data_IF_338522310992
#
_entry.id   IF_338522310992
#
_cell.length_a   1.000
_cell.length_b   1.000
_cell.length_c   1.000
_cell.angle_alpha   90.00
_cell.angle_beta   90.00
_cell.angle_gamma   90.00
#
_symmetry.space_group_name_H-M   'P 1'
#
loop_
_entity.id
_entity.type
_entity.pdbx_description
1 polymer ?
#
# COMPACT_ATOMS: atom_id res chain seq x y z
N UNK A 1 -24.62 -0.31 3.69
CA UNK A 1 -25.08 -1.63 4.30
C UNK A 1 -24.55 -2.22 5.86
N UNK A 2 -25.82 -2.44 6.50
CA UNK A 2 -25.41 -3.37 8.00
C UNK A 2 -23.98 -3.90 7.85
N UNK A 3 -22.87 -4.15 8.52
CA UNK A 3 -21.73 -5.02 8.47
C UNK A 3 -22.45 -6.55 8.88
N UNK A 4 -23.51 -6.83 9.41
CA UNK A 4 -23.71 -7.80 9.87
C UNK A 4 -24.92 -8.99 8.69
N UNK A 5 -24.98 -7.70 7.67
CA UNK A 5 -25.84 -8.16 6.54
C UNK A 5 -24.95 -8.79 5.58
N UNK A 6 -23.72 -8.36 5.64
CA UNK A 6 -22.33 -8.66 4.43
C UNK A 6 -21.72 -9.86 4.96
N UNK A 7 -21.98 -10.10 6.46
CA UNK A 7 -21.14 -11.54 6.59
C UNK A 7 -22.34 -12.63 7.04
N UNK A 8 -23.62 -12.27 6.76
CA UNK A 8 -24.81 -13.23 6.60
C UNK A 8 -24.73 -13.95 5.38
N UNK A 9 -24.53 -13.24 4.39
CA UNK A 9 -24.28 -12.71 2.54
C UNK A 9 -22.91 -13.50 2.19
N UNK A 10 -22.09 -13.64 3.15
CA UNK A 10 -20.83 -14.68 3.32
C UNK A 10 -21.03 -15.99 3.66
N UNK A 11 -22.05 -16.36 4.32
CA UNK A 11 -22.19 -18.03 4.34
C UNK A 11 -23.80 -18.61 4.06
N UNK A 12 -24.00 -17.93 2.69
CA UNK A 12 -25.25 -18.28 2.17
C UNK A 12 -24.36 -19.73 0.91
N UNK A 13 -25.35 -20.61 0.58
CA UNK A 13 -24.86 -21.62 -0.34
C UNK A 13 -25.46 -20.73 -1.40
N UNK A 14 -24.75 -21.36 -2.61
CA UNK A 14 -25.00 -21.53 -3.96
C UNK A 14 -26.54 -21.38 -4.59
N UNK A 15 -27.77 -22.07 -3.67
CA UNK A 15 -28.88 -22.15 -3.72
C UNK A 15 -29.89 -21.21 -2.95
N UNK A 16 -28.92 -21.01 -1.73
CA UNK A 16 -30.21 -20.03 -0.82
C UNK A 16 -29.68 -18.66 -1.81
N UNK A 17 -28.52 -17.99 -2.26
CA UNK A 17 -28.04 -16.94 -2.69
C UNK A 17 -28.74 -16.71 -4.16
N UNK A 18 -29.17 -17.83 -4.64
CA UNK A 18 -30.16 -17.93 -5.98
C UNK A 18 -31.84 -17.63 -5.51
N UNK A 19 -32.26 -18.49 -4.64
CA UNK A 19 -33.64 -18.36 -3.90
C UNK A 19 -33.71 -16.37 -3.03
N UNK A 20 -32.59 -16.15 -2.59
CA UNK A 20 -32.83 -14.63 -2.54
C UNK A 20 -32.83 -13.35 -3.35
N UNK A 21 -32.13 -14.07 -4.37
CA UNK A 21 -32.03 -13.02 -5.85
C UNK A 21 -33.55 -13.60 -6.24
N UNK A 22 -33.89 -14.76 -6.33
CA UNK A 22 -35.78 -14.99 -6.79
C UNK A 22 -36.89 -14.06 -6.11
N UNK A 23 -36.32 -13.40 -4.97
CA UNK A 23 -37.76 -12.95 -4.07
C UNK A 23 -37.22 -11.41 -4.21
N UNK A 24 -36.01 -10.67 -5.21
CA UNK A 24 -35.97 -9.10 -5.34
C UNK A 24 -36.74 -8.66 -6.26
N UNK A 25 -37.07 -7.42 -6.73
CA UNK A 25 -37.45 -6.67 -7.52
C UNK A 25 -36.60 -6.88 -8.60
N UNK A 26 -36.55 -6.23 -10.12
CA UNK A 26 -35.91 -6.39 -11.29
C UNK A 26 -34.84 -5.78 -10.76
N UNK A 27 -34.74 -4.22 -10.27
CA UNK A 27 -33.87 -3.02 -10.07
C UNK A 27 -32.77 -3.98 -8.97
N UNK A 28 -33.52 -4.30 -7.99
CA UNK A 28 -32.71 -4.70 -7.02
C UNK A 28 -31.50 -6.63 -7.56
N UNK A 29 -32.34 -7.51 -8.20
CA UNK A 29 -31.64 -8.19 -9.25
C UNK A 29 -30.66 -7.74 -9.87
N UNK A 30 -30.76 -7.00 -10.55
CA UNK A 30 -29.53 -5.87 -11.53
C UNK A 30 -28.69 -5.27 -10.49
N UNK A 31 -28.51 -4.85 -9.88
CA UNK A 31 -27.66 -3.91 -8.56
C UNK A 31 -27.15 -5.29 -8.22
N UNK A 32 -27.44 -6.03 -7.43
CA UNK A 32 -26.85 -7.38 -7.22
C UNK A 32 -25.85 -8.40 -8.33
N UNK A 33 -26.50 -8.84 -9.40
CA UNK A 33 -25.90 -9.35 -10.69
C UNK A 33 -24.84 -8.19 -10.60
N UNK A 34 -24.93 -6.76 -11.00
CA UNK A 34 -24.04 -5.97 -10.69
C UNK A 34 -22.67 -5.78 -9.81
N UNK A 35 -23.15 -6.18 -8.69
CA UNK A 35 -22.21 -5.99 -7.58
C UNK A 35 -21.55 -7.60 -7.48
N UNK A 36 -22.21 -8.61 -7.86
CA UNK A 36 -21.48 -10.33 -8.14
C UNK A 36 -20.40 -10.18 -8.57
N UNK A 37 -20.50 -9.23 -9.94
CA UNK A 37 -19.57 -9.51 -11.12
C UNK A 37 -18.54 -8.50 -10.54
N UNK A 38 -19.05 -7.12 -10.39
CA UNK A 38 -17.83 -6.33 -9.88
C UNK A 38 -16.94 -6.66 -8.54
N UNK A 39 -17.49 -8.01 -7.54
CA UNK A 39 -16.72 -8.74 -6.35
C UNK A 39 -15.89 -9.71 -7.56
N UNK A 40 -16.61 -10.26 -8.22
CA UNK A 40 -15.49 -11.64 -8.92
C UNK A 40 -14.37 -11.03 -10.24
N UNK A 41 -14.66 -9.70 -10.67
CA UNK A 41 -13.47 -9.06 -11.36
C UNK A 41 -12.24 -8.79 -9.95
N UNK A 42 -12.82 -8.09 -9.25
CA UNK A 42 -11.86 -7.72 -8.21
C UNK A 42 -11.61 -8.59 -7.79
N UNK A 43 -12.07 -9.79 -7.36
CA UNK A 43 -11.04 -11.01 -7.32
C UNK A 43 -10.05 -11.60 -8.36
N UNK A 44 -9.96 -11.36 -9.22
CA UNK A 44 -9.78 -11.89 -10.50
C UNK A 44 -7.97 -11.15 -10.51
N UNK A 45 -8.65 -9.59 -10.33
CA UNK A 45 -6.93 -8.33 -9.97
C UNK A 45 -6.70 -9.44 -8.54
N UNK A 46 -7.04 -9.20 -7.60
CA UNK A 46 -6.27 -9.74 -6.47
C UNK A 46 -5.14 -10.92 -6.51
N UNK A 47 -5.77 -12.04 -7.04
CA UNK A 47 -4.93 -13.53 -7.39
C UNK A 47 -3.70 -12.32 -8.33
N UNK A 48 -4.43 -12.25 -9.53
CA UNK A 48 -2.83 -11.74 -10.63
C UNK A 48 -2.55 -11.56 -9.78
N UNK A 49 -2.04 -10.47 -8.54
CA UNK A 49 -1.45 -9.06 -8.04
C UNK A 49 -0.80 -10.68 -6.99
N UNK A 50 -1.14 -11.07 -6.28
CA UNK A 50 -0.90 -12.40 -5.43
C UNK A 50 0.46 -13.47 -6.24
N UNK A 51 -0.34 -13.65 -7.54
CA UNK A 51 0.62 -14.69 -7.60
C UNK A 51 1.94 -13.72 -9.05
N UNK A 52 1.66 -12.47 -9.28
CA UNK A 52 2.93 -12.03 -9.99
C UNK A 52 3.52 -11.49 -8.62
N UNK A 53 3.31 -10.75 -7.90
CA UNK A 53 4.16 -10.02 -6.65
C UNK A 53 4.42 -11.31 -5.80
N UNK A 54 4.23 -12.59 -5.57
CA UNK A 54 5.00 -13.92 -4.82
C UNK A 54 6.38 -13.55 -4.67
N UNK A 55 6.56 -13.29 -3.73
CA UNK A 55 8.16 -13.25 -3.35
C UNK A 55 8.98 -14.51 -4.10
N UNK A 56 10.24 -14.34 -4.59
CA UNK A 56 11.14 -15.30 -5.12
C UNK A 56 11.43 -16.23 -4.05
N UNK A 57 11.29 -17.66 -4.33
CA UNK A 57 11.71 -18.82 -3.77
C UNK A 57 13.56 -18.67 -3.37
N UNK A 58 14.16 -17.77 -4.21
CA UNK A 58 15.35 -17.95 -4.09
C UNK A 58 16.03 -16.80 -3.26
N UNK A 59 15.42 -15.63 -3.71
CA UNK A 59 15.75 -14.46 -2.62
C UNK A 59 14.23 -13.71 -2.20
N UNK A 60 13.33 -14.80 -0.97
CA UNK A 60 12.12 -13.80 -0.49
C UNK A 60 12.09 -12.92 -0.04
N UNK A 61 13.35 -11.95 0.76
CA UNK A 61 13.37 -10.75 1.50
C UNK A 61 14.15 -10.06 0.48
N UNK A 62 14.32 -10.05 -0.96
CA UNK A 62 14.49 -8.93 -1.53
C UNK A 62 13.43 -7.70 -1.80
N UNK A 63 14.11 -6.45 -1.83
CA UNK A 63 13.44 -5.47 -1.99
C UNK A 63 12.54 -5.08 -3.30
N UNK A 64 11.17 -4.98 -3.65
CA UNK A 64 10.13 -5.21 -4.80
C UNK A 64 10.18 -3.83 -5.38
N UNK A 65 10.90 -3.48 -6.00
CA UNK A 65 11.06 -2.13 -7.15
C UNK A 65 10.19 -1.55 -7.65
N UNK A 66 9.88 -0.33 -7.75
CA UNK A 66 8.92 -0.03 -8.10
C UNK A 66 8.24 -0.21 -9.46
N UNK A 67 9.14 -0.74 -10.64
CA UNK A 67 9.26 -1.02 -12.19
C UNK A 67 8.28 -1.79 -11.71
N UNK A 68 8.92 -2.96 -11.05
CA UNK A 68 8.40 -4.46 -10.70
C UNK A 68 6.97 -3.98 -10.21
N UNK A 69 6.04 -3.48 -8.96
CA UNK A 69 5.27 -3.24 -9.28
C UNK A 69 4.50 -2.63 -10.01
N UNK A 70 4.93 -1.69 -10.59
CA UNK A 70 4.24 -0.94 -11.55
C UNK A 70 3.91 -2.08 -12.67
N UNK A 71 5.03 -3.05 -13.59
CA UNK A 71 4.43 -3.84 -14.26
C UNK A 71 3.40 -4.56 -13.92
N UNK A 72 3.50 -5.29 -12.39
CA UNK A 72 2.27 -6.43 -12.11
C UNK A 72 0.94 -5.46 -12.07
N UNK A 73 0.97 -3.86 -11.51
CA UNK A 73 -0.36 -3.75 -11.92
C UNK A 73 -0.51 -3.18 -12.83
N UNK A 74 0.31 -3.16 -14.29
CA UNK A 74 -0.45 -3.35 -15.54
C UNK A 74 -0.49 -4.16 -16.05
N UNK A 75 -0.41 -5.28 -15.75
CA UNK A 75 -0.98 -6.39 -16.33
C UNK A 75 -2.35 -7.10 -15.47
N UNK A 76 -2.71 -6.73 -14.49
CA UNK A 76 -4.29 -6.61 -13.88
C UNK A 76 -5.13 -6.72 -14.33
N UNK A 77 -6.15 -7.52 -14.59
CA UNK A 77 -7.31 -7.54 -15.55
C UNK A 77 -8.07 -6.06 -15.68
N UNK A 78 -8.47 -5.27 -14.65
CA UNK A 78 -8.70 -3.72 -14.48
C UNK A 78 -7.97 -2.87 -15.62
N UNK A 79 -6.39 -3.28 -15.39
CA UNK A 79 -5.70 -2.57 -16.03
C UNK A 79 -5.33 -2.52 -17.64
N UNK A 80 -5.79 -4.19 -17.87
CA UNK A 80 -6.01 -4.57 -19.19
C UNK A 80 -7.41 -4.01 -19.64
N UNK A 81 -8.28 -3.86 -18.95
CA UNK A 81 -9.81 -3.13 -19.18
C UNK A 81 -9.40 -1.73 -19.59
N UNK A 82 -9.30 -0.96 -19.39
CA UNK A 82 -8.21 0.46 -19.63
C UNK A 82 -7.63 0.16 -21.39
N UNK A 83 -8.57 0.74 -22.25
CA UNK A 83 -8.08 0.36 -23.70
C UNK A 83 -8.96 -0.10 -24.49
N UNK A 84 -9.28 -1.01 -23.97
CA UNK A 84 -10.20 -1.94 -24.79
C UNK A 84 -11.42 -1.71 -26.17
N UNK A 85 -11.49 -0.33 -25.87
CA UNK A 85 -12.76 0.10 -26.30
C UNK A 85 -11.92 1.93 -27.08
N UNK A 86 -11.10 1.71 -27.64
CA UNK A 86 -10.29 2.42 -28.48
C UNK A 86 -10.94 4.02 -28.96
N UNK A 87 -12.26 3.69 -29.15
CA UNK A 87 -13.17 5.18 -29.32
C UNK A 87 -13.58 5.75 -28.01
N UNK A 88 -13.16 5.04 -26.70
CA UNK A 88 -12.97 5.59 -25.12
C UNK A 88 -12.34 5.73 -25.10
N UNK A 89 -11.11 5.41 -25.42
CA UNK A 89 -9.96 6.01 -24.76
C UNK A 89 -9.13 7.14 -25.53
N UNK A 90 -9.37 7.14 -27.13
CA UNK A 90 -8.68 8.19 -27.57
C UNK A 90 -9.52 9.88 -27.27
N UNK A 91 -10.30 9.76 -26.86
CA UNK A 91 -11.12 11.03 -26.68
C UNK A 91 -11.89 10.88 -28.53
N UNK A 92 -12.77 11.74 -29.15
CA UNK A 92 -12.99 11.68 -30.40
C UNK A 92 -12.49 12.27 -31.56
N UNK A 93 -10.97 12.63 -31.41
CA UNK A 93 -9.56 13.08 -31.49
C UNK A 93 -8.50 12.80 -32.08
N UNK A 94 -8.34 12.01 -31.27
CA UNK A 94 -7.12 11.54 -31.47
C UNK A 94 -6.37 10.08 -31.91
N UNK A 95 -5.72 10.15 -33.20
CA UNK A 95 -5.51 8.53 -33.75
C UNK A 95 -4.73 7.69 -33.03
N UNK A 96 -5.07 6.63 -32.43
CA UNK A 96 -3.55 5.62 -31.84
C UNK A 96 -2.31 5.70 -32.01
N UNK A 97 -2.14 5.84 -33.45
CA UNK A 97 -0.73 6.09 -34.01
C UNK A 97 -0.18 7.54 -33.05
N UNK A 98 -0.62 8.62 -33.16
CA UNK A 98 -0.51 10.33 -32.18
C UNK A 98 -0.23 9.70 -30.98
N UNK A 99 -1.09 9.07 -30.08
CA UNK A 99 -1.12 8.26 -28.75
C UNK A 99 -0.18 7.56 -28.57
N UNK A 100 0.17 6.34 -29.44
CA UNK A 100 1.99 5.60 -29.06
C UNK A 100 2.86 6.57 -29.25
N UNK A 101 2.86 7.65 -30.05
CA UNK A 101 4.58 8.31 -30.54
C UNK A 101 4.49 9.16 -29.65
N UNK A 102 3.31 9.80 -28.47
CA UNK A 102 3.44 10.70 -27.08
C UNK A 102 3.73 9.97 -26.23
N UNK A 103 3.41 8.63 -26.26
CA UNK A 103 3.70 7.72 -25.28
C UNK A 103 5.27 7.21 -25.08
N UNK A 104 6.10 7.04 -26.09
CA UNK A 104 6.94 6.95 -26.96
C UNK A 104 8.05 7.79 -26.33
N UNK A 105 7.68 9.33 -26.42
CA UNK A 105 8.45 10.21 -26.02
C UNK A 105 8.42 10.53 -24.02
N UNK A 106 7.00 9.86 -23.70
CA UNK A 106 7.58 10.02 -22.24
C UNK A 106 7.95 9.14 -22.21
N UNK A 107 8.16 7.75 -22.16
CA UNK A 107 8.91 6.77 -21.82
C UNK A 107 10.53 7.31 -21.56
N UNK A 108 10.58 7.65 -23.29
CA UNK A 108 12.50 8.42 -23.02
C UNK A 108 12.73 9.42 -21.85
N UNK A 109 11.67 10.16 -21.95
CA UNK A 109 11.42 11.34 -20.91
C UNK A 109 11.77 10.76 -19.05
N UNK A 110 11.07 9.57 -19.25
CA UNK A 110 11.03 8.71 -18.05
C UNK A 110 12.84 7.76 -17.75
N UNK A 111 13.35 7.67 -18.82
CA UNK A 111 14.71 7.02 -18.67
C UNK A 111 15.57 8.48 -18.33
N UNK A 112 15.40 9.73 -19.72
CA UNK A 112 16.27 10.77 -18.74
C UNK A 112 16.09 11.20 -17.39
N UNK A 113 14.98 10.56 -16.83
CA UNK A 113 14.80 11.05 -15.24
C UNK A 113 15.06 10.07 -14.29
N UNK A 114 15.52 8.82 -14.92
CA UNK A 114 16.14 7.44 -14.08
C UNK A 114 14.75 6.88 -13.65
N UNK A 115 13.41 7.58 -13.94
CA UNK A 115 12.46 6.10 -13.66
C UNK A 115 12.52 5.04 -14.15
N UNK A 116 12.90 4.77 -15.12
CA UNK A 116 13.82 3.55 -15.53
C UNK A 116 15.27 3.22 -16.47
N UNK A 117 15.45 1.87 -15.84
CA UNK A 117 16.87 2.00 -16.57
C UNK A 117 16.17 1.58 -18.11
N UNK A 118 17.37 2.08 -18.84
CA UNK A 118 17.19 1.66 -20.33
C UNK A 118 17.15 0.55 -20.92
N UNK A 119 16.23 0.28 -21.86
CA UNK A 119 15.63 -1.51 -22.38
C UNK A 119 14.69 -1.66 -21.23
N UNK A 120 14.59 -1.42 -20.31
CA UNK A 120 13.85 -2.32 -18.92
C UNK A 120 12.32 -2.83 -19.26
N UNK A 121 11.48 -1.60 -20.37
CA UNK A 121 10.58 -2.28 -20.96
C UNK A 121 10.70 -2.78 -21.96
N UNK A 122 11.58 -3.19 -22.85
CA UNK A 122 11.70 -3.73 -23.62
C UNK A 122 11.70 -4.95 -24.26
N UNK A 123 11.13 -5.81 -23.19
CA UNK A 123 10.61 -7.19 -22.81
C UNK A 123 9.16 -7.65 -22.74
N UNK A 124 8.19 -6.44 -22.92
CA UNK A 124 7.38 -6.43 -22.76
C UNK A 124 6.47 -6.62 -24.44
N UNK A 125 6.13 -8.03 -24.37
CA UNK A 125 5.29 -8.32 -25.80
C UNK A 125 4.26 -7.67 -25.28
N UNK A 126 3.40 -7.16 -24.82
CA UNK A 126 2.04 -6.60 -25.13
C UNK A 126 1.93 -4.78 -24.92
N UNK A 127 1.81 -3.97 -25.81
CA UNK A 127 1.50 -2.81 -25.97
C UNK A 127 0.45 -2.20 -25.19
N UNK A 128 -0.35 -3.37 -24.53
CA UNK A 128 -1.14 -2.39 -23.54
C UNK A 128 -0.43 -2.42 -22.00
N UNK A 129 0.37 -3.42 -21.75
CA UNK A 129 1.08 -3.24 -20.78
C UNK A 129 2.11 -2.53 -20.44
N UNK A 130 3.23 -2.47 -22.03
CA UNK A 130 3.69 -1.32 -21.65
C UNK A 130 3.43 -0.01 -21.54
N UNK A 131 2.21 0.49 -22.02
CA UNK A 131 1.41 1.74 -22.19
C UNK A 131 1.06 2.14 -20.73
N UNK A 132 0.21 1.14 -19.77
CA UNK A 132 -0.14 0.72 -18.23
C UNK A 132 1.03 1.60 -17.59
N UNK A 133 2.10 0.65 -17.90
CA UNK A 133 3.27 0.98 -17.08
C UNK A 133 4.01 2.49 -16.78
N UNK A 134 3.81 2.69 -18.84
CA UNK A 134 4.40 4.39 -18.97
C UNK A 134 3.77 5.50 -18.41
N UNK A 135 1.96 5.13 -18.99
CA UNK A 135 1.40 5.96 -17.52
C UNK A 135 1.20 6.19 -16.36
N UNK A 136 1.57 4.65 -15.34
CA UNK A 136 1.78 4.95 -13.99
C UNK A 136 2.99 5.87 -13.85
N UNK A 137 3.83 5.32 -14.46
CA UNK A 137 4.76 6.15 -13.90
C UNK A 137 5.26 7.46 -14.25
N UNK A 138 4.58 7.55 -15.60
CA UNK A 138 4.09 9.17 -16.30
C UNK A 138 3.08 10.04 -14.96
N UNK A 139 2.50 9.35 -14.34
CA UNK A 139 1.19 10.03 -13.29
C UNK A 139 2.04 10.21 -11.65
N UNK A 140 3.76 9.71 -11.65
CA UNK A 140 4.07 9.85 -10.65
C UNK A 140 5.32 10.94 -11.29
N UNK A 141 5.73 10.72 -12.02
CA UNK A 141 7.28 11.82 -12.61
C UNK A 141 6.94 12.86 -13.39
N UNK A 142 5.71 13.43 -13.63
CA UNK A 142 5.52 13.99 -14.52
C UNK A 142 5.57 15.98 -14.05
N UNK A 143 5.72 15.73 -12.80
CA UNK A 143 6.37 16.57 -11.95
C UNK A 143 7.80 16.87 -12.12
N UNK A 144 8.28 15.98 -11.96
CA UNK A 144 10.02 15.86 -12.25
C UNK A 144 10.58 16.67 -13.71
N UNK A 145 9.09 16.28 -14.65
CA UNK A 145 9.89 16.59 -15.67
C UNK A 145 9.18 18.64 -15.83
N UNK A 146 9.90 18.67 -16.83
CA UNK A 146 10.12 20.16 -17.24
C UNK A 146 8.98 20.82 -18.05
N UNK A 147 8.01 21.67 -18.03
CA UNK A 147 6.54 22.31 -18.19
C UNK A 147 6.61 22.38 -19.63
N UNK A 148 7.97 22.53 -20.84
CA UNK A 148 7.60 23.06 -21.96
C UNK A 148 7.94 21.62 -22.47
N UNK A 149 8.80 20.52 -21.67
CA UNK A 149 8.09 19.21 -22.56
C UNK A 149 6.96 18.76 -22.29
N UNK A 150 5.95 18.94 -21.08
CA UNK A 150 4.38 18.44 -20.87
C UNK A 150 3.66 19.56 -21.84
N UNK A 151 3.94 20.45 -22.03
CA UNK A 151 3.31 21.84 -23.05
C UNK A 151 3.44 20.96 -25.02
N UNK A 152 4.86 20.11 -25.05
CA UNK A 152 4.40 19.15 -26.18
C UNK A 152 3.61 17.77 -26.60
N UNK A 153 3.02 17.48 -25.32
CA UNK A 153 1.73 16.27 -25.27
C UNK A 153 0.81 16.71 -25.68
N UNK A 154 0.16 15.75 -26.03
CA UNK A 154 -1.36 15.81 -26.52
C UNK A 154 -2.44 15.81 -24.85
N UNK A 155 -3.29 16.95 -24.95
CA UNK A 155 -3.93 17.02 -23.73
C UNK A 155 -5.14 15.67 -23.58
N UNK A 156 -5.52 14.99 -24.23
CA UNK A 156 -5.92 13.33 -24.77
C UNK A 156 -4.81 12.71 -23.20
N UNK A 157 -3.26 12.41 -23.48
CA UNK A 157 -3.03 11.90 -22.48
C UNK A 157 -3.15 12.32 -21.17
N UNK A 158 -3.19 12.90 -20.56
CA UNK A 158 -3.63 13.13 -19.23
C UNK A 158 -4.82 12.55 -18.84
N UNK A 159 -6.11 12.51 -19.52
CA UNK A 159 -7.16 11.37 -19.74
C UNK A 159 -6.89 10.47 -19.24
N UNK A 160 -5.74 9.56 -19.94
CA UNK A 160 -5.21 8.12 -19.72
C UNK A 160 -4.71 7.92 -18.67
N UNK A 161 -3.75 9.19 -18.38
CA UNK A 161 -2.68 8.96 -17.18
C UNK A 161 -3.89 9.21 -15.69
N UNK A 162 -4.84 9.78 -15.53
CA UNK A 162 -6.03 9.65 -14.87
C UNK A 162 -6.50 8.49 -14.61
N UNK A 163 -6.93 8.18 -15.96
CA UNK A 163 -7.54 6.83 -15.77
C UNK A 163 -6.80 5.52 -15.23
N UNK A 164 -5.22 5.56 -15.50
CA UNK A 164 -4.78 4.82 -14.97
C UNK A 164 -4.70 4.87 -13.54
N UNK A 165 -4.16 5.83 -13.25
CA UNK A 165 -4.55 6.26 -11.87
C UNK A 165 -5.64 5.95 -10.99
N UNK A 166 -6.96 6.30 -11.21
CA UNK A 166 -7.79 5.65 -10.53
C UNK A 166 -7.88 4.09 -10.64
N UNK A 167 -7.45 3.62 -11.69
CA UNK A 167 -7.51 2.43 -11.58
C UNK A 167 -6.13 1.29 -10.56
N UNK A 168 -5.35 1.76 -10.48
CA UNK A 168 -4.18 1.60 -10.27
C UNK A 168 -4.48 2.19 -7.90
N UNK A 169 -4.91 3.14 -8.10
CA UNK A 169 -5.00 3.52 -6.87
C UNK A 169 -6.26 2.83 -6.23
N UNK A 170 -7.28 2.02 -7.11
CA UNK A 170 -8.53 1.31 -6.61
C UNK A 170 -7.44 0.23 -6.27
N UNK A 171 -7.10 -0.66 -6.98
CA UNK A 171 -5.85 -1.92 -6.52
C UNK A 171 -5.12 -1.54 -5.49
N UNK A 172 -4.13 -0.68 -5.49
CA UNK A 172 -3.54 -0.24 -4.13
C UNK A 172 -4.22 -0.78 -3.03
N UNK A 173 -5.65 0.23 -2.74
CA UNK A 173 -6.52 -0.01 -1.59
C UNK A 173 -6.56 -1.48 -1.26
N UNK A 174 -7.10 -1.81 -2.25
CA UNK A 174 -7.29 -3.53 -2.40
C UNK A 174 -6.03 -4.51 -1.75
N UNK A 175 -4.85 -4.18 -2.04
CA UNK A 175 -3.65 -4.45 -1.72
C UNK A 175 -2.96 -4.34 -0.36
N UNK A 176 -3.34 -2.93 0.40
CA UNK A 176 -3.25 -2.54 1.26
C UNK A 176 -3.59 -3.51 2.11
N UNK A 177 -5.39 -4.05 2.39
CA UNK A 177 -6.00 -4.79 3.13
C UNK A 177 -5.28 -6.69 3.04
N UNK A 178 -5.00 -6.93 1.74
CA UNK A 178 -4.40 -8.33 1.58
C UNK A 178 -3.07 -8.63 1.81
N UNK A 179 -2.37 -8.05 1.00
CA UNK A 179 -1.07 -8.07 0.99
C UNK A 179 0.08 -8.68 2.55
N UNK A 180 -0.82 -8.17 3.50
CA UNK A 180 -0.55 -8.24 5.50
C UNK A 180 -0.89 -9.74 5.42
N UNK A 181 -2.24 -10.35 4.78
CA UNK A 181 -2.24 -11.45 4.58
C UNK A 181 -1.44 -12.37 4.60
N UNK A 182 -0.69 -12.65 3.35
CA UNK A 182 0.17 -12.99 3.04
C UNK A 182 1.45 -13.36 3.93
N UNK A 183 1.52 -12.09 4.37
CA UNK A 183 2.74 -12.22 5.24
C UNK A 183 4.17 -11.80 4.58
N UNK A 184 3.97 -11.53 3.31
CA UNK A 184 5.12 -11.01 2.83
C UNK A 184 5.59 -9.28 2.79
N UNK A 185 6.86 -9.36 3.64
CA UNK A 185 7.37 -8.11 4.10
C UNK A 185 7.52 -6.93 3.02
N UNK A 186 8.51 -6.99 2.36
CA UNK A 186 8.59 -6.25 1.59
C UNK A 186 7.62 -6.09 0.53
N UNK A 187 7.13 -6.91 -0.07
CA UNK A 187 5.37 -6.49 -0.78
C UNK A 187 4.75 -5.63 -0.35
N UNK A 188 4.43 -5.72 0.83
CA UNK A 188 3.31 -5.08 1.88
C UNK A 188 4.29 -3.53 1.73
N UNK A 189 5.32 -3.53 2.03
CA UNK A 189 6.44 -2.32 2.30
C UNK A 189 5.78 -1.51 1.18
N UNK A 190 6.55 -1.95 -0.20
CA UNK A 190 6.42 -1.45 -1.07
C UNK A 190 5.34 -1.69 -2.06
N UNK A 191 3.93 -2.00 -1.71
CA UNK A 191 2.33 -1.36 -1.97
C UNK A 191 2.27 -0.24 -0.70
N UNK A 192 2.78 -0.14 0.43
CA UNK A 192 2.31 1.08 1.00
C UNK A 192 3.11 2.55 0.45
N UNK A 193 4.49 2.09 0.09
CA UNK A 193 5.47 2.96 -0.55
C UNK A 193 4.65 3.59 -1.77
N UNK A 194 4.77 2.76 -3.05
CA UNK A 194 3.88 3.03 -4.18
C UNK A 194 2.38 4.20 -3.87
N UNK A 195 1.67 3.98 -2.91
CA UNK A 195 0.60 4.48 -2.69
C UNK A 195 0.75 5.91 -2.11
N UNK A 196 2.06 5.96 -1.83
CA UNK A 196 2.08 7.36 -1.15
C UNK A 196 2.50 8.50 -2.41
N UNK A 197 3.59 7.95 -3.13
CA UNK A 197 3.81 8.41 -4.50
C UNK A 197 2.48 8.26 -5.46
N UNK A 198 1.68 7.34 -5.75
CA UNK A 198 0.32 7.57 -6.55
C UNK A 198 -0.42 8.63 -6.06
N UNK A 199 -0.83 8.58 -4.74
CA UNK A 199 -1.88 10.01 -4.27
C UNK A 199 -1.58 11.45 -4.29
N UNK A 200 0.01 11.49 -4.93
CA UNK A 200 0.33 12.91 -4.68
C UNK A 200 0.93 13.23 -5.85
N UNK A 201 1.38 12.28 -6.83
CA UNK A 201 1.54 12.04 -7.98
C UNK A 201 2.78 12.68 -7.81
N UNK A 202 3.83 11.93 -7.23
CA UNK A 202 5.33 12.52 -7.14
C UNK A 202 6.41 11.02 -7.05
N UNK A 203 7.29 11.06 -7.16
CA UNK A 203 8.25 10.19 -7.91
C UNK A 203 9.45 9.73 -6.93
N UNK A 204 9.46 9.88 -5.95
CA UNK A 204 10.48 9.43 -4.90
C UNK A 204 10.31 9.86 -3.30
N UNK A 205 10.76 9.05 -2.55
CA UNK A 205 10.46 9.26 -0.94
C UNK A 205 11.88 9.68 -0.54
N UNK A 206 12.90 9.81 -1.67
CA UNK A 206 14.22 10.21 -1.05
C UNK A 206 15.06 11.75 -1.39
N UNK A 207 14.29 11.79 -2.69
CA UNK A 207 14.58 12.97 -3.55
C UNK A 207 14.30 14.29 -2.68
N UNK A 208 15.35 14.96 -2.80
CA UNK A 208 14.87 16.00 -2.00
C UNK A 208 13.25 16.89 -2.81
N UNK A 209 13.92 17.41 -3.89
CA UNK A 209 12.80 17.83 -4.54
C UNK A 209 11.42 17.76 -4.58
N UNK A 210 11.45 16.26 -4.64
CA UNK A 210 9.83 15.41 -4.51
C UNK A 210 9.47 15.76 -3.09
N UNK A 211 10.48 16.01 -1.89
CA UNK A 211 9.88 15.96 -0.34
C UNK A 211 9.80 17.69 -0.47
N UNK A 212 10.33 18.07 -0.88
CA UNK A 212 9.81 20.04 -1.29
C UNK A 212 8.87 19.84 -1.57
N UNK A 213 8.05 19.25 -2.62
CA UNK A 213 6.84 19.48 -3.12
C UNK A 213 5.67 18.68 -1.71
N UNK A 214 6.04 17.40 -1.46
CA UNK A 214 5.01 17.10 -0.32
C UNK A 214 4.79 18.11 0.58
N UNK A 215 6.01 19.08 0.86
CA UNK A 215 6.00 19.81 1.93
C UNK A 215 5.09 21.11 1.51
N UNK A 216 4.82 21.31 0.52
CA UNK A 216 4.03 22.82 -0.29
C UNK A 216 2.44 21.52 0.17
N UNK A 217 2.64 20.08 -0.09
CA UNK A 217 1.34 20.01 -0.11
C UNK A 217 0.59 19.47 0.94
N UNK A 218 1.44 19.31 2.24
CA UNK A 218 1.04 19.27 3.48
C UNK A 218 0.77 20.58 4.00
N UNK A 219 1.55 21.53 3.63
CA UNK A 219 1.39 23.16 4.20
C UNK A 219 0.23 23.95 3.26
N UNK A 220 -0.11 23.66 2.62
CA UNK A 220 -1.75 23.58 1.69
C UNK A 220 -2.75 23.12 2.61
N UNK A 221 -2.64 21.84 3.02
CA UNK A 221 -3.52 21.48 4.04
C UNK A 221 -3.26 21.99 5.69
N UNK A 222 -2.41 23.19 5.57
CA UNK A 222 -2.76 23.79 7.08
C UNK A 222 -1.87 22.72 8.31
N UNK A 223 -1.04 21.91 7.61
CA UNK A 223 -0.56 20.85 8.35
C UNK A 223 0.65 21.48 8.52
N UNK A 224 1.72 20.46 9.69
CA UNK A 224 3.20 20.74 9.33
C UNK A 224 4.13 19.62 9.08
N UNK A 225 5.06 19.44 8.13
CA UNK A 225 5.46 18.47 8.16
C UNK A 225 5.87 17.09 8.90
N UNK A 226 5.66 16.26 8.50
CA UNK A 226 6.19 15.74 9.45
C UNK A 226 7.62 14.91 9.46
N UNK A 227 8.12 15.53 11.19
CA UNK A 227 9.38 14.93 11.95
C UNK A 227 8.95 14.00 13.20
N UNK A 228 9.45 12.93 12.62
CA UNK A 228 9.07 11.47 13.30
C UNK A 228 10.32 10.93 13.98
N UNK A 229 10.27 10.50 14.61
CA UNK A 229 11.25 9.47 15.96
C UNK A 229 10.26 8.10 16.67
N UNK A 230 10.89 7.45 16.29
CA UNK A 230 10.58 5.76 16.32
C UNK A 230 11.54 5.43 17.47
N UNK A 231 10.74 4.48 18.41
CA UNK A 231 11.13 3.40 19.06
C UNK A 231 10.35 2.35 19.51
N UNK A 232 10.82 1.15 19.67
CA UNK A 232 10.14 -0.47 19.81
C UNK A 232 10.95 -1.01 21.19
N UNK A 233 10.02 -1.54 21.57
CA UNK A 233 9.93 -2.96 22.65
C UNK A 233 8.88 -3.99 22.65
N UNK A 234 9.68 -5.14 23.07
CA UNK A 234 9.34 -6.11 22.88
C UNK A 234 9.29 -6.98 24.57
N UNK A 235 7.97 -7.13 25.14
CA UNK A 235 7.88 -7.52 26.82
C UNK A 235 6.76 -8.86 26.50
N UNK A 236 7.06 -9.66 27.66
CA UNK A 236 5.87 -10.75 28.18
C UNK A 236 4.99 -9.85 28.63
N UNK A 237 3.77 -10.08 27.88
CA UNK A 237 2.37 -9.37 28.26
C UNK A 237 1.51 -9.25 29.39
N UNK A 238 2.12 -10.63 30.17
CA UNK A 238 1.75 -10.83 31.63
C UNK A 238 2.79 -9.81 32.72
N UNK A 239 4.02 -9.79 31.87
CA UNK A 239 5.07 -9.38 33.15
C UNK A 239 5.92 -8.32 32.36
N UNK A 240 5.45 -6.91 31.97
CA UNK A 240 5.68 -6.11 30.86
C UNK A 240 6.79 -5.53 31.40
N UNK A 241 7.44 -5.58 32.71
CA UNK A 241 9.19 -5.80 33.02
C UNK A 241 9.83 -6.84 32.82
N UNK A 242 9.71 -7.28 31.80
CA UNK A 242 10.47 -8.58 31.02
C UNK A 242 10.38 -8.71 29.92
N UNK A 243 11.62 -9.00 28.80
CA UNK A 243 11.94 -9.65 27.40
C UNK A 243 11.60 -11.10 27.67
N UNK A 244 11.86 -11.30 28.82
CA UNK A 244 11.60 -13.03 28.76
C UNK A 244 10.65 -13.29 28.95
N UNK A 245 10.11 -14.07 27.71
CA UNK A 245 8.79 -14.61 27.59
C UNK A 245 8.42 -16.26 27.43
N UNK A 246 7.72 -16.83 28.55
CA UNK A 246 7.50 -18.24 28.10
C UNK A 246 7.12 -18.56 26.67
N UNK A 247 7.67 -19.66 26.40
CA UNK A 247 6.90 -20.73 25.08
C UNK A 247 5.32 -20.49 24.94
N UNK A 248 4.81 -20.48 23.85
CA UNK A 248 3.23 -20.40 23.67
C UNK A 248 2.99 -18.84 24.31
N UNK A 249 3.30 -18.22 25.12
CA UNK A 249 2.76 -17.19 25.60
C UNK A 249 2.60 -16.07 25.08
N UNK A 250 1.68 -14.41 25.16
CA UNK A 250 2.02 -13.78 24.42
C UNK A 250 2.92 -12.64 24.85
N UNK A 251 3.98 -12.24 23.84
CA UNK A 251 4.34 -11.23 23.39
C UNK A 251 4.40 -9.65 23.08
N UNK A 252 3.82 -9.12 23.78
CA UNK A 252 3.58 -7.72 23.40
C UNK A 252 4.50 -6.73 23.10
N UNK A 253 4.49 -6.09 21.75
CA UNK A 253 5.23 -5.40 20.89
C UNK A 253 4.87 -3.67 21.25
N UNK A 254 5.09 -2.66 22.27
CA UNK A 254 4.81 -1.40 22.05
C UNK A 254 5.94 -0.42 21.21
N UNK A 255 5.13 0.28 20.45
CA UNK A 255 5.84 1.16 19.43
C UNK A 255 5.46 2.25 19.60
N UNK A 256 6.32 3.45 19.95
CA UNK A 256 6.00 4.72 20.61
C UNK A 256 6.69 5.43 19.15
N UNK A 257 5.80 6.09 18.58
CA UNK A 257 5.73 7.07 17.34
C UNK A 257 6.04 8.72 18.07
N UNK A 258 7.56 9.17 17.84
CA UNK A 258 6.92 10.50 18.55
C UNK A 258 7.09 11.46 17.31
N UNK A 259 6.06 12.40 17.55
CA UNK A 259 5.61 13.51 16.62
C UNK A 259 5.63 14.95 17.11
N UNK A 260 7.84 15.10 16.72
CA UNK A 260 8.33 16.43 16.95
C UNK A 260 7.73 17.67 16.17
N UNK A 261 6.82 17.29 15.25
CA UNK A 261 5.93 18.34 14.98
C UNK A 261 4.68 18.39 15.07
N UNK A 262 4.47 17.75 16.38
CA UNK A 262 3.15 17.79 16.56
C UNK A 262 2.60 20.13 17.18
N UNK A 263 1.31 20.02 16.90
CA UNK A 263 1.16 21.38 17.28
C UNK A 263 0.82 21.98 18.74
N UNK A 264 1.36 22.97 19.01
CA UNK A 264 1.55 23.30 20.70
C UNK A 264 0.22 23.69 21.15
N UNK A 265 -0.18 22.92 22.75
CA UNK A 265 -1.48 23.01 23.40
C UNK A 265 -1.94 24.17 23.06
N UNK A 266 -3.10 24.95 22.20
CA UNK A 266 -3.95 26.14 22.53
C UNK A 266 -3.72 26.29 21.06
N UNK A 267 -2.67 25.90 20.25
CA UNK A 267 -2.88 26.32 18.94
C UNK A 267 -4.47 25.68 18.02
N UNK A 268 -4.82 26.96 16.83
CA UNK A 268 -5.68 26.78 15.96
C UNK A 268 -5.89 25.11 15.36
N UNK A 269 -6.72 24.40 15.62
CA UNK A 269 -6.21 23.01 14.85
C UNK A 269 -7.15 23.55 13.57
N UNK A 270 -5.90 22.99 12.39
CA UNK A 270 -6.55 23.27 10.66
C UNK A 270 -7.47 21.94 10.28
N UNK A 271 -8.67 22.83 9.46
CA UNK A 271 -9.67 21.65 9.43
C UNK A 271 -9.35 20.57 8.84
N UNK A 272 -9.99 19.51 9.71
CA UNK A 272 -10.25 18.46 8.73
C UNK A 272 -10.68 18.26 7.77
N UNK A 273 -10.09 17.90 6.56
CA UNK A 273 -10.83 17.58 5.66
C UNK A 273 -11.31 16.17 5.24
N UNK A 274 -11.53 14.99 6.32
CA UNK A 274 -11.54 13.76 6.28
C UNK A 274 -12.58 13.62 6.98
N UNK A 275 -13.66 12.74 6.83
CA UNK A 275 -15.08 12.34 7.36
C UNK A 275 -15.08 11.52 9.03
N UNK A 276 -13.51 11.23 9.02
CA UNK A 276 -12.98 10.42 10.13
C UNK A 276 -12.38 11.20 11.20
N UNK A 277 -12.11 12.56 11.16
CA UNK A 277 -11.35 13.61 11.42
C UNK A 277 -9.76 12.60 12.13
N UNK A 278 -9.12 12.24 10.74
CA UNK A 278 -7.95 11.92 10.73
C UNK A 278 -7.01 13.02 10.14
N UNK A 279 -6.07 13.43 10.60
CA UNK A 279 -5.56 14.40 10.56
C UNK A 279 -4.13 13.87 9.42
N UNK A 280 -3.40 12.91 10.31
CA UNK A 280 -2.26 12.00 9.91
C UNK A 280 -2.72 10.25 10.16
N UNK A 281 -1.97 9.63 9.44
CA UNK A 281 -2.42 7.92 9.21
C UNK A 281 -0.88 7.53 8.85
N UNK A 282 -0.41 7.01 9.65
CA UNK A 282 0.43 6.00 9.43
C UNK A 282 0.49 4.09 9.50
N UNK A 283 1.30 3.38 9.14
CA UNK A 283 1.10 2.37 9.22
C UNK A 283 2.35 1.70 10.30
N UNK A 284 1.77 0.91 10.83
CA UNK A 284 2.59 -0.06 11.66
C UNK A 284 2.96 -1.86 10.90
N UNK A 285 3.78 -1.83 10.60
CA UNK A 285 4.30 -3.36 10.37
C UNK A 285 5.29 -3.84 11.19
N UNK A 286 5.01 -5.21 11.58
CA UNK A 286 5.65 -5.82 12.48
C UNK A 286 6.34 -7.10 11.84
N UNK A 287 7.55 -7.13 11.61
CA UNK A 287 8.77 -8.32 11.28
C UNK A 287 9.10 -9.05 11.60
N UNK A 288 8.94 -10.43 11.36
CA UNK A 288 9.86 -11.04 12.57
C UNK A 288 10.86 -11.94 11.50
N UNK A 289 12.42 -11.53 12.55
CA UNK A 289 13.55 -11.97 11.18
C UNK A 289 13.70 -13.33 11.88
N UNK A 290 13.83 -13.97 10.73
CA UNK A 290 14.51 -15.49 10.75
C UNK A 290 15.94 -16.05 10.70
N UNK A 291 16.56 -17.07 10.80
CA UNK A 291 17.95 -17.06 10.69
C UNK A 291 17.91 -17.31 8.82
N UNK A 292 19.30 -17.10 8.14
CA UNK A 292 19.41 -16.77 6.65
C UNK A 292 18.77 -17.91 6.19
N UNK A 293 18.48 -17.71 5.11
CA UNK A 293 17.67 -18.98 4.08
C UNK A 293 16.40 -19.42 4.19
N UNK A 294 15.81 -18.45 5.49
CA UNK A 294 14.08 -18.88 5.28
C UNK A 294 13.48 -17.36 5.52
N UNK A 295 12.39 -17.30 4.53
CA UNK A 295 12.11 -15.95 4.71
C UNK A 295 11.40 -15.58 5.80
N UNK A 296 11.35 -14.12 5.88
CA UNK A 296 10.81 -13.32 7.09
C UNK A 296 9.35 -13.28 7.14
N UNK A 297 8.85 -12.72 8.08
CA UNK A 297 7.27 -13.40 8.00
C UNK A 297 6.42 -11.71 8.58
N UNK A 298 5.76 -11.01 8.28
CA UNK A 298 4.86 -10.07 8.46
C UNK A 298 4.01 -10.63 9.68
N UNK A 299 4.46 -10.34 11.45
CA UNK A 299 3.51 -10.74 12.03
C UNK A 299 2.22 -10.01 12.43
N UNK A 300 2.25 -8.57 11.77
CA UNK A 300 1.22 -7.88 12.21
C UNK A 300 1.61 -6.68 10.82
N UNK A 301 0.23 -5.52 10.57
CA UNK A 301 0.13 -4.78 10.01
C UNK A 301 -1.04 -3.90 10.51
N UNK A 302 -0.91 -3.08 11.23
CA UNK A 302 -1.60 -1.82 11.51
C UNK A 302 -1.88 -0.44 11.37
N UNK A 303 -3.26 0.27 11.11
CA UNK A 303 -3.43 1.62 10.92
C UNK A 303 -2.64 2.36 12.65
N UNK A 304 -2.05 3.31 12.67
CA UNK A 304 -1.95 4.32 13.50
C UNK A 304 -2.43 5.91 13.19
N UNK A 305 -3.70 6.25 13.65
CA UNK A 305 -4.02 7.40 13.22
C UNK A 305 -3.85 8.38 13.97
N UNK A 306 -4.02 9.78 14.04
CA UNK A 306 -3.29 10.81 14.55
C UNK A 306 -5.16 11.62 14.54
N UNK A 307 -5.88 11.77 15.75
CA UNK A 307 -7.03 12.53 15.36
C UNK A 307 -6.46 14.18 16.08
N UNK A 308 -5.63 14.11 16.90
CA UNK A 308 -5.46 15.36 17.81
C UNK A 308 -4.14 15.90 17.15
N UNK A 309 -3.81 17.15 16.40
CA UNK A 309 -2.47 17.34 16.04
C UNK A 309 -1.52 17.75 17.00
N UNK A 310 -2.23 17.74 18.42
CA UNK A 310 -1.22 18.44 19.29
C UNK A 310 -0.53 17.22 20.17
N UNK A 311 -0.77 16.13 19.66
CA UNK A 311 -0.80 14.62 20.38
C UNK A 311 0.67 14.47 20.23
N UNK A 312 1.70 14.64 20.92
CA UNK A 312 3.39 14.39 20.75
C UNK A 312 3.28 12.84 20.65
N UNK A 313 3.07 11.93 21.02
CA UNK A 313 3.03 10.32 20.92
C UNK A 313 1.70 9.43 20.74
N UNK A 314 1.81 8.76 19.53
CA UNK A 314 1.06 8.14 18.76
C UNK A 314 1.56 6.36 19.47
N UNK A 315 0.48 5.72 20.15
CA UNK A 315 1.51 4.62 20.56
C UNK A 315 0.75 3.31 19.85
N UNK A 316 1.54 3.00 19.12
CA UNK A 316 1.23 1.21 18.52
C UNK A 316 1.47 0.12 19.36
N UNK A 317 0.47 -0.77 19.22
CA UNK A 317 0.92 -2.42 19.60
C UNK A 317 0.37 -3.56 19.02
N UNK A 318 1.45 -4.36 19.80
CA UNK A 318 1.04 -5.66 18.81
C UNK A 318 1.17 -6.58 19.51
N UNK A 319 0.16 -7.91 19.13
CA UNK A 319 0.49 -8.65 20.28
C UNK A 319 0.19 -10.21 19.41
N UNK A 320 1.31 -11.38 19.60
CA UNK A 320 0.91 -12.25 18.87
C UNK A 320 2.09 -13.77 20.10
N UNK A 321 1.86 -14.34 19.78
CA UNK A 321 2.14 -15.97 20.70
C UNK A 321 3.44 -15.98 20.22
N UNK A 322 4.58 -15.94 21.28
CA UNK A 322 5.89 -16.74 21.53
C UNK A 322 5.41 -18.11 21.03
N UNK A 323 7.17 -18.49 19.86
CA UNK A 323 7.37 -19.10 19.47
C UNK A 323 7.56 -20.66 20.08
N UNK A 324 7.53 -22.16 20.06
CA UNK A 324 7.68 -22.66 21.18
C UNK A 324 9.18 -23.22 21.39
N UNK A 325 9.90 -22.69 20.43
CA UNK A 325 11.60 -22.88 20.70
C UNK A 325 12.26 -22.02 21.15
N UNK A 326 12.69 -22.43 22.63
CA UNK A 326 13.59 -21.56 23.78
C UNK A 326 14.92 -20.53 22.61
N UNK A 327 14.69 -19.49 22.34
CA UNK A 327 15.98 -18.95 21.69
C UNK A 327 15.77 -17.54 21.56
N UNK A 328 16.53 -16.52 21.36
CA UNK A 328 16.80 -14.87 20.85
C UNK A 328 15.66 -14.71 19.55
N UNK A 329 14.38 -13.86 19.86
CA UNK A 329 13.54 -13.73 18.60
C UNK A 329 14.16 -12.42 18.26
N UNK A 330 14.76 -11.86 17.41
CA UNK A 330 14.64 -10.33 16.47
C UNK A 330 13.42 -10.20 15.84
N UNK A 331 13.03 -8.61 16.31
CA UNK A 331 11.79 -8.00 14.99
C UNK A 331 12.35 -6.53 14.79
N UNK A 332 11.35 -6.21 13.20
CA UNK A 332 11.88 -5.29 12.93
C UNK A 332 10.75 -3.97 13.19
N UNK A 333 10.82 -2.99 13.14
CA UNK A 333 9.14 -2.34 13.38
C UNK A 333 9.31 -1.38 12.20
N UNK A 334 8.76 -1.23 10.90
CA UNK A 334 8.40 -0.23 9.97
C UNK A 334 7.01 0.53 10.40
N UNK A 335 7.61 1.80 10.38
CA UNK A 335 6.12 2.80 10.25
C UNK A 335 6.28 3.60 8.97
N UNK A 336 5.53 3.59 8.27
CA UNK A 336 5.42 4.31 6.94
C UNK A 336 3.89 4.87 6.46
N UNK A 337 3.70 5.60 5.37
CA UNK A 337 2.42 5.87 5.13
C UNK A 337 2.27 5.69 3.69
N UNK A 338 0.57 5.86 3.55
CA UNK A 338 0.42 5.26 2.33
C UNK A 338 -0.34 6.88 1.54
N UNK A 339 0.04 8.00 2.08
CA UNK A 339 -0.22 9.14 1.75
C UNK A 339 0.37 10.35 1.71
N UNK A 340 1.34 9.99 2.64
CA UNK A 340 2.55 10.98 2.25
C UNK A 340 4.28 10.75 2.47
N UNK A 341 4.89 10.79 1.23
CA UNK A 341 6.15 10.58 0.82
C UNK A 341 6.78 10.74 2.09
N UNK A 342 8.76 9.79 1.77
CA UNK A 342 9.47 10.49 2.87
C UNK A 342 9.43 10.00 4.81
N UNK A 343 8.38 9.23 4.47
CA UNK A 343 7.91 8.46 5.96
C UNK A 343 8.33 6.73 5.67
N UNK A 344 9.63 6.66 5.98
CA UNK A 344 9.93 5.28 6.27
C UNK A 344 10.88 4.84 7.31
N UNK A 345 10.22 4.92 8.66
CA UNK A 345 11.14 4.86 9.99
C UNK A 345 11.10 3.43 10.07
N UNK A 346 12.08 2.96 10.30
CA UNK A 346 13.03 1.68 10.96
C UNK A 346 13.15 1.47 12.34
N UNK A 347 13.06 0.77 13.32
CA UNK A 347 13.46 0.05 14.76
C UNK A 347 13.61 -1.35 14.80
N UNK A 348 14.19 -1.86 15.84
CA UNK A 348 14.47 -3.04 15.83
C UNK A 348 14.63 -3.12 17.42
N UNK A 349 14.11 -4.45 17.81
CA UNK A 349 13.85 -4.72 19.22
C UNK A 349 14.20 -6.36 19.40
N UNK A 350 14.08 -7.40 20.64
CA UNK A 350 14.12 -8.43 20.50
C UNK A 350 13.04 -9.13 22.27
N UNK A 351 12.70 -10.32 21.70
CA UNK A 351 12.46 -10.97 23.51
C UNK A 351 13.03 -12.12 23.13
N UNK A 352 13.76 -12.89 24.41
CA UNK A 352 13.77 -14.13 24.71
C UNK A 352 12.53 -15.03 25.11
N UNK A 353 12.98 -16.11 24.32
CA UNK A 353 11.55 -17.05 24.87
C UNK A 353 12.13 -18.28 25.56
N UNK A 354 11.86 -18.31 26.98
CA UNK A 354 12.46 -19.22 27.80
C UNK A 354 11.41 -20.98 27.68
N UNK A 355 11.91 -21.77 28.06
CA UNK A 355 11.16 -22.79 28.56
C UNK A 355 10.15 -22.83 29.51
N UNK A 356 9.26 -23.47 29.67
CA UNK A 356 7.68 -22.60 30.78
C UNK A 356 7.88 -23.81 31.71
N UNK A 357 8.92 -22.88 32.47
CA UNK A 357 8.91 -23.03 34.11
C UNK A 357 7.92 -23.95 35.10
N UNK A 358 6.58 -24.68 34.16
CA UNK A 358 5.88 -25.00 34.71
C UNK A 358 6.43 -26.27 35.34
N UNK A 359 5.93 -26.37 37.14
CA UNK A 359 7.09 -27.87 37.90
C UNK A 359 5.70 -29.02 37.73
N UNK A 360 6.42 -30.31 36.82
CA UNK A 360 5.49 -30.70 36.59
C UNK A 360 4.64 -31.50 37.86
N UNK A 361 3.50 -31.18 37.28
CA UNK A 361 2.10 -31.85 38.16
C UNK A 361 2.40 -33.16 38.69
N UNK A 362 3.54 -33.79 39.75
CA UNK A 362 3.50 -34.81 40.16
C UNK A 362 2.13 -35.63 40.96
#
# INVERSE_FOLDING_TARGET
>A
MNPAAMQAAANMTPEQAQEMLDQMSPEEREKARQMQETMRKAGLDLAHLVQTLKPSDEDPDAEVSLVNLCRAFATAPAMQALGTDEKQLLGPTLEYSVAKDALSKVEDKLEELGALKTDELNDMENETHWRNVVLTLWHMWKLAADDAFVETLPGELDYWRQGANQTVTQLLIKCQMLMPQQRWVQVTLAIASMSALMANALWSHTDPKALTKMAEVISNDGLLQPKLCCTASAVWKESPSSNEVPAGQQVLVNVELVREHASEEGSEQPKCNNPQDIYEAYWLYVEGIKPQGTANSLIVAKPMVVKDVTQKVVTGTAIFLAPPDPAVYKLRIYITSTSVIGIHLKAECQFVVVEDDVPDLE
#
